data_IF_203509058252
#
_entry.id   IF_203509058252
#
_cell.length_a   1.000
_cell.length_b   1.000
_cell.length_c   1.000
_cell.angle_alpha   90.00
_cell.angle_beta   90.00
_cell.angle_gamma   90.00
#
_symmetry.space_group_name_H-M   'P 1'
#
loop_
_entity.id
_entity.type
_entity.pdbx_description
1 polymer ?
#
# COMPACT_ATOMS: atom_id res chain seq x y z
N UNK A 1 -9.58 -7.73 8.50
CA UNK A 1 -8.60 -6.95 7.24
C UNK A 1 -9.67 -8.04 5.63
N UNK A 2 -9.88 -7.41 4.72
CA UNK A 2 -11.07 -7.97 3.68
C UNK A 2 -10.04 -8.83 2.75
N UNK A 3 -8.37 -8.73 2.77
CA UNK A 3 -7.57 -9.43 2.50
C UNK A 3 -7.10 -10.55 3.32
N UNK A 4 -7.35 -10.63 4.33
CA UNK A 4 -6.60 -11.41 5.50
C UNK A 4 -4.78 -11.62 5.16
N UNK A 5 -4.48 -10.36 4.93
CA UNK A 5 -2.95 -10.22 4.91
C UNK A 5 -2.13 -10.44 6.21
N UNK A 6 -1.98 -11.37 7.34
CA UNK A 6 -1.61 -11.81 8.28
C UNK A 6 -0.04 -10.95 7.78
N UNK A 7 0.00 -9.57 8.75
CA UNK A 7 1.53 -9.03 8.88
C UNK A 7 2.05 -9.45 10.79
N UNK A 8 2.85 -10.66 10.25
CA UNK A 8 3.63 -10.63 11.63
C UNK A 8 4.72 -10.08 12.06
N UNK A 9 4.81 -9.13 10.65
CA UNK A 9 6.35 -8.06 11.00
C UNK A 9 6.36 -6.88 12.09
N UNK A 10 7.00 -6.54 13.35
CA UNK A 10 7.11 -5.35 13.88
C UNK A 10 7.35 -4.66 13.02
N UNK A 11 7.98 -4.63 11.76
CA UNK A 11 8.54 -3.35 11.01
C UNK A 11 8.23 -3.30 9.85
N UNK A 12 8.04 -2.60 9.80
CA UNK A 12 7.71 -2.15 7.70
C UNK A 12 9.03 -2.41 6.60
N UNK A 13 8.64 -2.31 5.46
CA UNK A 13 9.83 -3.08 5.00
C UNK A 13 9.32 -4.33 3.21
N UNK A 14 10.35 -4.19 2.54
CA UNK A 14 9.78 -5.51 1.53
C UNK A 14 10.29 -6.64 2.00
N UNK A 15 10.65 -6.85 3.48
CA UNK A 15 10.78 -7.89 3.55
C UNK A 15 9.69 -8.48 4.27
N UNK A 16 9.03 -7.85 4.77
CA UNK A 16 7.43 -8.13 5.13
C UNK A 16 6.77 -9.72 4.32
N UNK A 17 7.27 -9.00 2.76
CA UNK A 17 6.41 -10.05 1.66
C UNK A 17 6.34 -11.67 1.78
N UNK A 18 7.49 -12.21 2.42
CA UNK A 18 8.30 -13.61 2.67
C UNK A 18 7.03 -13.80 3.65
N UNK A 19 6.92 -13.20 4.83
CA UNK A 19 6.32 -13.61 6.11
C UNK A 19 4.89 -13.43 6.38
N UNK A 20 4.42 -12.67 5.14
CA UNK A 20 3.13 -12.95 4.82
C UNK A 20 2.18 -13.83 4.76
N UNK A 21 0.70 -14.38 5.21
CA UNK A 21 0.03 -15.77 4.91
C UNK A 21 -0.47 -15.48 3.91
N UNK A 22 -0.60 -14.63 3.07
CA UNK A 22 -1.27 -13.70 1.72
C UNK A 22 -0.69 -12.47 0.83
N UNK A 23 0.67 -12.99 0.12
CA UNK A 23 1.90 -12.21 -0.13
C UNK A 23 1.06 -11.84 -1.11
N UNK A 24 0.85 -12.16 -1.95
CA UNK A 24 -0.05 -11.66 -3.58
C UNK A 24 -1.16 -10.43 -3.39
N UNK A 25 -2.18 -11.25 -2.27
CA UNK A 25 -3.30 -9.90 -2.12
C UNK A 25 -2.21 -8.93 -0.79
N UNK A 26 -1.53 -9.36 -0.74
CA UNK A 26 -0.63 -8.04 0.13
C UNK A 26 0.40 -7.04 -0.71
N UNK A 27 0.37 -7.74 -1.86
CA UNK A 27 1.00 -6.49 -2.69
C UNK A 27 -0.15 -6.12 -3.78
N UNK A 28 -1.34 -6.43 -4.02
CA UNK A 28 -1.91 -5.98 -4.39
C UNK A 28 -2.47 -5.00 -3.41
N UNK A 29 -2.68 -5.14 -2.62
CA UNK A 29 -3.14 -4.01 -1.88
C UNK A 29 -2.51 -2.64 -1.21
N UNK A 30 -0.90 -3.16 -1.44
CA UNK A 30 0.29 -2.21 -1.52
C UNK A 30 -0.50 -1.18 -2.67
N UNK A 31 -0.18 -1.83 -4.09
CA UNK A 31 -0.94 -1.30 -5.48
C UNK A 31 -1.96 -0.28 -5.47
N UNK A 32 -2.52 -0.81 -5.02
CA UNK A 32 -4.21 -0.37 -5.02
C UNK A 32 -4.46 1.23 -3.68
N UNK A 33 -3.43 0.95 -2.99
CA UNK A 33 -3.56 1.58 -1.73
C UNK A 33 -2.33 2.80 -2.30
N UNK A 34 -1.56 2.64 -3.04
CA UNK A 34 -0.49 3.81 -3.69
C UNK A 34 -1.23 4.17 -4.81
N UNK A 35 -1.61 3.86 -5.77
CA UNK A 35 -2.86 4.65 -6.83
C UNK A 35 -3.84 5.44 -6.23
N UNK A 36 -4.43 4.85 -5.49
CA UNK A 36 -5.33 5.70 -4.53
C UNK A 36 -4.68 6.99 -3.85
N UNK A 37 -3.54 6.86 -3.04
CA UNK A 37 -2.70 7.67 -2.56
C UNK A 37 -2.54 9.10 -3.40
N UNK A 38 -1.58 8.68 -4.99
CA UNK A 38 -1.66 9.06 -5.63
C UNK A 38 -3.01 9.90 -6.06
N UNK A 39 -4.07 9.45 -6.62
CA UNK A 39 -5.37 10.59 -7.04
C UNK A 39 -5.48 10.91 -5.96
N UNK A 40 -5.62 10.76 -4.38
CA UNK A 40 -5.78 11.75 -3.55
C UNK A 40 -4.70 12.72 -3.62
N UNK A 41 -3.58 12.61 -3.64
CA UNK A 41 -2.74 13.51 -3.48
C UNK A 41 -2.94 14.80 -5.14
N UNK A 42 -3.50 13.91 -6.63
CA UNK A 42 -3.78 14.80 -7.65
C UNK A 42 -4.91 15.18 -7.59
N UNK A 43 -5.68 15.15 -6.49
CA UNK A 43 -7.38 16.08 -6.31
C UNK A 43 -6.94 17.09 -5.38
N UNK A 44 -6.07 16.66 -4.49
CA UNK A 44 -5.97 17.63 -3.04
C UNK A 44 -4.96 18.46 -3.26
N UNK A 45 -4.00 18.16 -3.94
CA UNK A 45 -2.41 19.07 -4.06
C UNK A 45 -2.74 20.59 -4.70
N UNK A 46 -2.94 21.43 -4.33
CA UNK A 46 -2.63 23.05 -4.46
C UNK A 46 -1.73 22.65 -6.02
N UNK A 47 -2.53 23.80 -7.09
CA UNK A 47 -2.00 23.85 -8.45
C UNK A 47 -1.03 25.08 -8.25
N UNK A 48 0.28 24.26 -8.29
CA UNK A 48 1.49 25.46 -8.68
C UNK A 48 1.40 25.87 -9.87
N UNK A 49 1.40 26.71 -10.37
CA UNK A 49 2.05 27.78 -11.38
C UNK A 49 3.23 27.67 -11.65
N UNK A 50 3.58 27.30 -12.37
CA UNK A 50 5.07 27.22 -13.05
C UNK A 50 5.76 28.68 -12.96
#
# INVERSE_FOLDING_TARGET
MVFDCTLRAPHGGIFVVPTIGNPLMYLLSIAVGSVVGALLLALLKKKIDA
#
